data_IF_203290972892
#
_entry.id   IF_203290972892
#
_cell.length_a   1.000
_cell.length_b   1.000
_cell.length_c   1.000
_cell.angle_alpha   90.00
_cell.angle_beta   90.00
_cell.angle_gamma   90.00
#
_symmetry.space_group_name_H-M   'P 1'
#
loop_
_entity.id
_entity.type
_entity.pdbx_description
1 polymer ?
#
# COMPACT_ATOMS: atom_id res chain seq x y z
N UNK A 1 37.14 -39.08 -79.15
CA UNK A 1 35.82 -38.47 -78.65
C UNK A 1 35.93 -38.99 -77.04
N UNK A 2 36.07 -38.36 -76.25
CA UNK A 2 35.97 -37.97 -74.34
C UNK A 2 35.33 -38.72 -74.25
N UNK A 3 35.77 -39.95 -73.40
CA UNK A 3 34.51 -40.23 -71.85
C UNK A 3 35.66 -40.26 -70.69
N UNK A 4 35.02 -39.45 -70.06
CA UNK A 4 35.49 -38.64 -68.73
C UNK A 4 35.13 -39.59 -67.61
N UNK A 5 36.10 -39.97 -66.92
CA UNK A 5 36.01 -40.96 -65.56
C UNK A 5 35.35 -40.23 -64.79
N UNK A 6 34.46 -40.48 -64.24
CA UNK A 6 33.34 -40.48 -63.22
C UNK A 6 34.72 -40.34 -61.69
N UNK A 7 34.87 -38.92 -61.42
CA UNK A 7 35.55 -38.97 -60.39
C UNK A 7 34.57 -39.18 -58.95
N UNK A 8 35.35 -40.21 -57.79
CA UNK A 8 34.65 -40.06 -56.55
C UNK A 8 34.64 -39.19 -55.71
N UNK A 9 33.16 -38.53 -55.48
CA UNK A 9 32.92 -37.49 -54.92
C UNK A 9 32.91 -37.80 -53.56
N UNK A 10 33.83 -37.48 -52.22
CA UNK A 10 34.16 -37.66 -51.47
C UNK A 10 33.47 -36.55 -50.45
N UNK A 11 32.01 -37.59 -49.75
CA UNK A 11 31.11 -36.69 -48.83
C UNK A 11 32.30 -36.56 -47.91
N UNK A 12 32.08 -34.97 -47.10
CA UNK A 12 32.72 -34.44 -46.14
C UNK A 12 31.40 -34.41 -45.37
N UNK A 13 30.98 -35.06 -44.45
CA UNK A 13 29.93 -34.58 -43.24
C UNK A 13 30.97 -33.95 -42.22
N UNK A 14 30.44 -32.75 -42.19
CA UNK A 14 30.79 -31.65 -40.70
C UNK A 14 29.55 -31.99 -40.08
N UNK A 15 30.38 -32.29 -38.94
CA UNK A 15 29.27 -33.04 -37.43
C UNK A 15 29.49 -31.37 -36.49
N UNK A 16 28.54 -30.75 -36.51
CA UNK A 16 28.19 -29.74 -35.68
C UNK A 16 28.10 -30.69 -34.36
N UNK A 17 29.07 -29.72 -33.28
CA UNK A 17 28.53 -30.38 -31.87
C UNK A 17 28.32 -29.24 -31.63
N UNK A 18 27.31 -29.13 -30.91
CA UNK A 18 26.35 -28.38 -29.94
C UNK A 18 26.17 -27.94 -28.75
N UNK A 19 28.09 -27.67 -28.12
CA UNK A 19 27.83 -27.51 -26.97
C UNK A 19 27.08 -26.75 -25.89
N UNK A 20 25.97 -28.07 -25.27
CA UNK A 20 24.91 -27.49 -24.25
C UNK A 20 26.03 -26.95 -23.51
N UNK A 21 25.74 -25.78 -22.73
CA UNK A 21 26.56 -24.76 -21.77
C UNK A 21 25.55 -25.11 -20.33
N UNK A 22 25.59 -25.56 -19.43
CA UNK A 22 24.88 -25.74 -18.48
C UNK A 22 24.72 -24.56 -18.02
N UNK A 23 22.90 -24.04 -17.39
CA UNK A 23 22.61 -23.34 -16.96
C UNK A 23 23.35 -23.26 -15.15
N UNK A 24 23.89 -22.24 -14.92
CA UNK A 24 23.81 -22.25 -13.34
C UNK A 24 22.84 -21.40 -12.91
N UNK A 25 22.50 -21.92 -12.03
CA UNK A 25 21.82 -20.84 -10.91
C UNK A 25 22.65 -19.88 -10.06
N UNK A 26 22.06 -18.59 -10.58
CA UNK A 26 22.80 -17.42 -10.18
C UNK A 26 22.67 -17.24 -8.42
N UNK A 27 23.55 -17.52 -7.29
CA UNK A 27 22.69 -17.16 -6.00
C UNK A 27 22.75 -15.80 -5.99
N UNK A 28 21.77 -15.01 -5.91
CA UNK A 28 21.06 -13.58 -6.07
C UNK A 28 21.87 -13.10 -4.81
N UNK A 29 22.14 -12.14 -4.67
CA UNK A 29 23.27 -11.33 -3.32
C UNK A 29 22.17 -10.88 -3.26
N UNK A 30 22.48 -10.70 -1.75
CA UNK A 30 21.22 -9.72 -0.76
C UNK A 30 21.19 -8.25 -1.27
N UNK A 31 22.45 -7.53 -1.09
CA UNK A 31 22.87 -6.32 -1.20
C UNK A 31 22.28 -5.92 -2.78
N UNK A 32 22.70 -6.58 -3.16
CA UNK A 32 22.18 -6.46 -4.93
C UNK A 32 21.06 -6.24 -4.73
N UNK A 33 19.97 -6.70 -4.25
CA UNK A 33 18.38 -6.83 -4.02
C UNK A 33 17.74 -5.46 -3.23
N UNK A 34 18.11 -5.23 -2.36
CA UNK A 34 18.59 -3.80 -1.84
C UNK A 34 18.32 -2.31 -2.56
N UNK A 35 19.61 -2.90 -3.31
CA UNK A 35 19.96 -1.54 -3.81
C UNK A 35 19.12 -1.34 -4.50
N UNK A 36 18.84 -2.65 -5.70
CA UNK A 36 17.24 -2.99 -6.90
C UNK A 36 16.17 -2.30 -5.94
N UNK A 37 15.39 -2.42 -5.00
CA UNK A 37 14.25 -2.32 -4.68
C UNK A 37 14.20 -0.79 -4.23
N UNK A 38 15.39 -0.32 -3.56
CA UNK A 38 15.49 0.45 -3.43
C UNK A 38 15.29 2.25 -4.35
N UNK A 39 15.93 1.17 -5.77
CA UNK A 39 16.17 2.31 -7.20
C UNK A 39 15.10 1.85 -7.59
N UNK A 40 13.86 0.98 -7.47
CA UNK A 40 13.18 0.93 -8.59
C UNK A 40 11.58 1.86 -7.88
N UNK A 41 11.44 1.56 -6.16
CA UNK A 41 10.86 2.38 -5.26
C UNK A 41 11.28 4.12 -5.66
N UNK A 42 12.36 4.51 -5.46
CA UNK A 42 12.59 6.24 -6.28
C UNK A 42 12.72 6.03 -7.35
N UNK A 43 12.23 5.46 -8.07
CA UNK A 43 12.45 5.24 -9.60
C UNK A 43 10.64 5.65 -9.99
N UNK A 44 9.74 4.82 -9.00
CA UNK A 44 8.34 4.73 -9.10
C UNK A 44 7.86 4.76 -7.88
N UNK A 45 7.84 5.94 -6.91
CA UNK A 45 7.53 6.58 -5.83
C UNK A 45 5.64 6.19 -5.60
N UNK A 46 4.79 5.74 -6.80
CA UNK A 46 3.67 5.84 -6.64
C UNK A 46 3.11 4.22 -6.32
N UNK A 47 3.74 3.62 -6.47
CA UNK A 47 4.07 1.59 -5.82
C UNK A 47 3.36 2.00 -4.69
N UNK A 48 4.33 3.05 -3.78
CA UNK A 48 3.70 3.15 -2.15
C UNK A 48 2.27 3.57 -1.91
N UNK A 49 2.02 4.95 -2.67
CA UNK A 49 0.66 5.37 -2.80
C UNK A 49 -0.46 4.24 -3.45
N UNK A 50 -0.08 3.23 -4.05
CA UNK A 50 -1.15 2.06 -4.16
C UNK A 50 -1.25 1.25 -3.42
N UNK A 51 0.33 0.37 -2.91
CA UNK A 51 -0.04 -0.45 -1.76
C UNK A 51 -0.77 0.32 -0.28
N UNK A 52 -0.68 1.19 -0.24
CA UNK A 52 -1.09 2.42 1.18
C UNK A 52 -2.62 2.20 0.84
N UNK A 53 -3.20 2.63 -0.54
CA UNK A 53 -4.60 2.85 -0.80
C UNK A 53 -5.37 1.14 -1.16
N UNK A 54 -4.80 0.39 -1.47
CA UNK A 54 -4.98 -0.63 -1.06
C UNK A 54 -5.21 -1.49 -0.14
N UNK A 55 -3.95 -0.99 0.76
CA UNK A 55 -3.93 -1.66 2.04
C UNK A 55 -5.10 -1.66 3.02
N UNK A 56 -5.67 0.13 2.65
CA UNK A 56 -6.68 0.67 3.27
C UNK A 56 -8.38 0.13 2.77
N UNK A 57 -8.02 -0.04 1.62
CA UNK A 57 -9.43 -0.60 0.71
C UNK A 57 -9.65 -1.73 1.42
N UNK A 58 -8.96 -2.82 1.49
CA UNK A 58 -8.25 -4.19 2.60
C UNK A 58 -9.35 -3.81 3.35
N UNK A 59 -8.76 -2.45 4.47
CA UNK A 59 -9.14 -2.53 6.21
C UNK A 59 -9.81 -2.32 6.45
N UNK A 60 -10.55 -1.29 5.09
CA UNK A 60 -12.15 -0.72 5.66
C UNK A 60 -13.09 -1.30 6.53
N UNK A 61 -13.13 -2.34 6.09
CA UNK A 61 -14.34 -3.45 6.61
C UNK A 61 -14.01 -3.50 8.37
N UNK A 62 -12.89 -4.03 8.47
CA UNK A 62 -12.68 -4.17 9.97
C UNK A 62 -12.24 -3.08 10.64
N UNK A 63 -11.53 -1.89 9.89
CA UNK A 63 -11.45 -0.79 10.82
C UNK A 63 -13.00 -0.14 11.05
N UNK A 64 -14.08 -0.31 10.37
CA UNK A 64 -15.12 0.88 10.57
C UNK A 64 -15.70 -0.51 11.95
N UNK A 65 -15.63 -1.94 11.68
CA UNK A 65 -16.35 -2.26 12.80
C UNK A 65 -15.43 -2.08 14.44
N UNK A 66 -14.39 -2.47 14.09
CA UNK A 66 -13.16 -1.85 14.93
C UNK A 66 -13.43 -0.62 15.72
N UNK A 67 -13.99 0.65 15.10
CA UNK A 67 -14.05 1.77 15.23
C UNK A 67 -15.28 1.82 16.11
N UNK A 68 -16.40 1.20 15.85
CA UNK A 68 -17.68 1.20 15.82
C UNK A 68 -17.57 -0.10 17.61
N UNK A 69 -17.06 -0.80 17.80
CA UNK A 69 -16.46 -1.52 19.23
C UNK A 69 -16.13 -0.77 19.63
N UNK A 70 -14.97 -0.20 19.60
CA UNK A 70 -14.07 1.37 20.59
C UNK A 70 -15.30 2.19 20.99
N UNK A 71 -16.20 2.53 20.12
CA UNK A 71 -17.42 3.85 20.44
C UNK A 71 -18.17 3.39 21.97
N UNK A 72 -18.75 1.70 21.46
CA UNK A 72 -19.91 1.41 22.26
C UNK A 72 -18.47 1.19 23.67
N UNK A 73 -17.21 0.57 23.44
CA UNK A 73 -16.81 0.30 24.72
C UNK A 73 -16.50 1.78 25.13
N UNK A 74 -16.18 2.79 25.04
CA UNK A 74 -15.83 3.32 25.24
C UNK A 74 -16.66 5.19 25.90
N UNK A 75 -18.19 4.59 25.44
CA UNK A 75 -19.02 5.21 25.48
C UNK A 75 -19.35 6.09 26.83
N UNK A 76 -19.05 5.95 27.99
CA UNK A 76 -18.90 6.41 29.22
C UNK A 76 -18.15 6.96 29.45
N UNK A 77 -16.78 7.22 28.77
CA UNK A 77 -15.56 8.36 29.02
C UNK A 77 -15.78 9.22 27.85
N UNK A 78 -16.41 8.93 26.81
CA UNK A 78 -16.94 9.95 25.75
C UNK A 78 -18.11 11.07 26.10
N UNK A 79 -19.00 10.53 27.20
CA UNK A 79 -20.51 10.73 27.38
C UNK A 79 -20.14 11.58 28.77
N UNK A 80 -19.55 11.47 29.76
CA UNK A 80 -19.83 11.49 31.12
C UNK A 80 -18.06 11.46 32.08
N UNK A 81 -17.03 12.09 31.13
CA UNK A 81 -16.03 12.30 31.74
C UNK A 81 -16.08 13.80 32.98
N UNK A 82 -15.52 13.34 33.75
CA UNK A 82 -15.64 14.90 34.75
C UNK A 82 -15.12 16.45 34.51
N UNK A 83 -14.04 16.13 33.13
CA UNK A 83 -12.77 17.36 33.25
C UNK A 83 -13.72 17.44 31.48
N UNK A 84 -14.67 16.83 30.98
CA UNK A 84 -15.21 17.90 29.56
C UNK A 84 -15.88 18.62 29.57
N UNK A 85 -16.33 19.78 28.98
CA UNK A 85 -16.82 21.20 28.70
C UNK A 85 -18.26 20.84 28.19
N UNK A 86 -19.26 21.25 28.88
CA UNK A 86 -20.79 20.48 28.21
C UNK A 86 -21.04 22.06 27.54
N UNK A 87 -21.52 21.95 26.51
CA UNK A 87 -22.02 22.94 25.95
C UNK A 87 -23.56 22.78 25.29
N UNK A 88 -24.60 24.03 25.62
CA UNK A 88 -25.77 24.09 25.26
C UNK A 88 -26.85 22.94 26.38
N UNK A 89 -27.75 22.29 25.74
CA UNK A 89 -29.07 21.83 26.70
C UNK A 89 -28.13 20.35 27.44
N UNK A 90 -27.35 20.03 28.54
CA UNK A 90 -27.37 18.80 28.62
C UNK A 90 -28.57 17.99 28.88
N UNK A 91 -29.66 18.29 28.90
CA UNK A 91 -30.90 17.20 29.02
C UNK A 91 -31.51 17.26 27.26
N UNK A 92 -30.68 17.36 26.32
CA UNK A 92 -31.02 17.23 24.81
C UNK A 92 -30.79 15.58 24.50
N UNK A 93 -32.00 15.71 23.61
CA UNK A 93 -32.20 14.59 22.94
C UNK A 93 -31.34 13.69 22.47
N UNK A 94 -30.22 14.50 22.07
CA UNK A 94 -29.13 13.68 21.32
C UNK A 94 -27.59 14.79 21.71
N UNK A 95 -26.19 14.05 21.84
CA UNK A 95 -25.12 14.59 22.37
C UNK A 95 -24.38 14.45 21.45
N UNK A 96 -23.39 15.56 20.92
CA UNK A 96 -22.37 15.64 19.82
C UNK A 96 -21.23 15.52 20.98
N UNK A 97 -19.99 14.64 20.18
CA UNK A 97 -18.54 14.42 21.75
C UNK A 97 -17.59 15.44 19.96
N UNK A 98 -17.31 16.57 20.30
CA UNK A 98 -16.02 17.30 19.94
C UNK A 98 -14.66 16.65 20.20
N UNK A 99 -13.86 16.09 19.47
CA UNK A 99 -12.59 16.31 19.69
C UNK A 99 -12.30 17.58 19.51
N UNK A 100 -11.40 18.38 19.97
CA UNK A 100 -10.79 19.42 19.74
C UNK A 100 -9.36 20.14 19.94
N UNK A 101 -9.01 20.62 19.10
CA UNK A 101 -7.50 20.94 19.04
C UNK A 101 -7.37 22.72 18.87
N UNK A 102 -6.28 23.17 19.74
CA UNK A 102 -6.35 24.58 19.40
C UNK A 102 -5.41 25.44 18.32
N UNK A 103 -4.64 23.93 18.26
CA UNK A 103 -3.56 24.28 16.98
C UNK A 103 -4.17 23.98 15.81
N UNK A 104 -5.05 23.47 15.32
CA UNK A 104 -5.89 23.00 14.46
C UNK A 104 -6.76 23.95 13.33
N UNK A 105 -6.49 24.66 12.63
CA UNK A 105 -7.22 25.75 11.80
C UNK A 105 -8.08 25.41 11.02
N UNK A 106 -8.71 24.19 11.08
CA UNK A 106 -9.79 23.60 10.47
C UNK A 106 -10.63 23.33 11.34
N UNK A 107 -10.67 23.20 12.60
CA UNK A 107 -11.23 23.13 14.33
C UNK A 107 -12.02 24.60 14.53
N UNK A 108 -11.12 25.61 14.41
CA UNK A 108 -11.45 26.62 14.55
C UNK A 108 -12.57 27.10 13.31
N UNK A 109 -12.35 27.20 12.51
CA UNK A 109 -13.20 27.43 11.54
C UNK A 109 -14.60 26.74 11.65
N UNK A 110 -14.35 25.31 11.88
CA UNK A 110 -15.81 24.64 12.14
C UNK A 110 -16.53 24.74 13.27
N UNK A 111 -16.00 25.81 14.37
CA UNK A 111 -16.33 26.12 15.82
C UNK A 111 -17.61 27.06 15.98
N UNK A 112 -17.61 28.06 14.97
CA UNK A 112 -18.98 28.31 14.77
C UNK A 112 -20.39 27.59 14.24
N UNK A 113 -20.22 27.10 13.46
CA UNK A 113 -20.96 26.02 13.44
C UNK A 113 -21.62 24.97 13.90
N UNK A 114 -20.50 24.42 15.08
CA UNK A 114 -20.69 23.37 15.46
C UNK A 114 -21.45 24.39 16.91
N UNK A 115 -20.90 25.25 16.99
CA UNK A 115 -21.26 26.21 17.98
C UNK A 115 -23.01 26.27 18.01
N UNK A 116 -24.01 27.02 16.40
CA UNK A 116 -24.84 27.27 16.51
C UNK A 116 -25.44 25.80 16.41
N UNK A 117 -25.48 24.34 16.11
CA UNK A 117 -25.63 23.31 16.27
C UNK A 117 -26.46 23.17 18.06
N UNK A 118 -25.66 23.53 18.88
CA UNK A 118 -25.85 23.15 20.06
C UNK A 118 -26.57 24.71 20.90
N UNK A 119 -26.78 25.60 20.24
CA UNK A 119 -27.26 26.91 20.55
C UNK A 119 -28.97 27.30 21.04
#
# INVERSE_FOLDING_TARGET
MKAARIGRLRWFAIAVLTTASPAYAQSIDRAEVEKIVREYIMQNPEIIEEALTELEKRNQAVQAEARSQAIVAETDALLRASDDVILGNPDGDATLVEFFDFNCGYCKRAAPDVKALVA
#
